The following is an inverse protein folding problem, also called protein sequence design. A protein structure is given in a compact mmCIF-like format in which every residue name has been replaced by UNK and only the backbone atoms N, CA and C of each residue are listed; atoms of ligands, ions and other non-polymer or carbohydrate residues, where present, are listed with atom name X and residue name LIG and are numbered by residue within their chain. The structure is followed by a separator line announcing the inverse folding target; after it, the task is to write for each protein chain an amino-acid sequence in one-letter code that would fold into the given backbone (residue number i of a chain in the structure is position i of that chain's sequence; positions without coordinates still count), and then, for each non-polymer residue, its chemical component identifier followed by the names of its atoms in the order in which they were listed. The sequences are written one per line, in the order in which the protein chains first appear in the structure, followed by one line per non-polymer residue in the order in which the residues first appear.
data_IF_022065948188
#
_entry.id   IF_022065948188
#
_cell.length_a   1.000
_cell.length_b   1.000
_cell.length_c   1.000
_cell.angle_alpha   90.00
_cell.angle_beta   90.00
_cell.angle_gamma   90.00
#
_symmetry.space_group_name_H-M   'P 1'
#
loop_
_entity.id
_entity.type
_entity.pdbx_description
1 polymer ?
#
# COMPACT_ATOMS: atom_id res chain seq x y z
N UNK A 1 -3.72 -2.78 -37.36
CA UNK A 1 -4.30 -1.99 -36.87
C UNK A 1 -4.53 -2.53 -35.54
N UNK A 2 -3.61 -1.48 -34.16
CA UNK A 2 -3.83 -2.30 -32.76
C UNK A 2 -5.54 -1.17 -32.62
N UNK A 3 -6.42 -1.85 -32.70
CA UNK A 3 -7.55 -0.79 -31.72
C UNK A 3 -7.38 -0.54 -30.43
N UNK A 4 -7.19 0.85 -30.22
CA UNK A 4 -7.02 0.89 -28.92
C UNK A 4 -8.46 0.78 -28.03
N UNK A 5 -8.10 -0.01 -27.01
CA UNK A 5 -9.48 0.05 -26.53
C UNK A 5 -9.68 1.00 -25.86
N UNK A 6 -11.67 1.26 -25.80
CA UNK A 6 -11.74 2.95 -25.11
C UNK A 6 -11.48 3.13 -23.91
N UNK A 7 -11.22 4.27 -23.34
CA UNK A 7 -11.04 4.38 -21.59
C UNK A 7 -12.30 3.85 -21.06
N UNK A 8 -12.42 3.51 -19.93
CA UNK A 8 -12.92 2.96 -18.99
C UNK A 8 -13.74 4.13 -18.73
N UNK A 9 -14.84 4.31 -18.24
CA UNK A 9 -15.26 5.71 -17.56
C UNK A 9 -15.02 5.50 -16.06
N UNK A 10 -14.76 7.14 -15.23
CA UNK A 10 -14.75 7.04 -13.79
C UNK A 10 -16.24 7.09 -12.92
N UNK A 11 -16.90 6.59 -12.58
CA UNK A 11 -17.73 6.40 -11.90
C UNK A 11 -18.01 7.40 -10.43
N UNK A 12 -16.09 7.27 -10.39
CA UNK A 12 -16.36 7.77 -8.73
C UNK A 12 -15.42 9.50 -9.07
N UNK A 13 -15.29 9.66 -10.25
CA UNK A 13 -14.51 11.12 -10.42
C UNK A 13 -15.37 12.73 -9.69
N UNK A 14 -16.15 12.65 -9.73
CA UNK A 14 -17.06 13.61 -8.45
C UNK A 14 -16.94 13.09 -6.91
N UNK A 15 -16.21 11.95 -6.61
CA UNK A 15 -16.21 11.53 -5.43
C UNK A 15 -14.92 11.84 -4.57
N UNK A 16 -14.19 12.08 -5.87
CA UNK A 16 -12.94 12.42 -5.30
C UNK A 16 -12.24 13.67 -4.64
N UNK A 17 -12.59 14.43 -4.38
CA UNK A 17 -12.30 15.91 -4.25
C UNK A 17 -12.36 15.85 -2.60
N UNK A 18 -12.64 16.01 -1.39
CA UNK A 18 -12.41 16.15 0.08
C UNK A 18 -12.98 15.03 0.88
N UNK A 19 -12.61 13.48 0.80
CA UNK A 19 -13.47 12.90 1.30
C UNK A 19 -11.85 12.63 2.09
N UNK A 20 -12.19 12.63 3.36
CA UNK A 20 -11.55 11.76 4.55
C UNK A 20 -11.34 10.80 4.62
N UNK A 21 -12.46 9.53 4.24
CA UNK A 21 -12.33 8.63 4.58
C UNK A 21 -12.54 7.97 2.97
N UNK A 22 -11.74 6.85 2.90
CA UNK A 22 -11.48 5.87 1.93
C UNK A 22 -12.09 4.44 2.09
N UNK A 23 -12.82 3.86 1.18
CA UNK A 23 -13.50 2.49 1.30
C UNK A 23 -12.81 1.60 -0.20
N UNK A 24 -11.67 0.79 0.62
CA UNK A 24 -10.88 0.40 -0.52
C UNK A 24 -11.15 -1.21 -0.59
N UNK A 25 -10.55 -1.77 -1.37
CA UNK A 25 -10.59 -3.13 -1.26
C UNK A 25 -8.65 -4.28 -1.20
N UNK A 26 -8.82 -4.88 -1.04
CA UNK A 26 -7.57 -5.66 -0.58
C UNK A 26 -6.65 -6.25 -1.90
N UNK A 27 -6.12 -5.96 -2.50
CA UNK A 27 -4.96 -6.14 -4.38
C UNK A 27 -6.77 -6.04 -5.10
N UNK A 28 -5.93 -6.68 -5.99
CA UNK A 28 -7.44 -6.29 -7.28
C UNK A 28 -7.39 -7.61 -8.59
N UNK A 29 -6.10 -8.61 -7.96
CA UNK A 29 -5.94 -9.85 -9.12
C UNK A 29 -6.86 -10.78 -8.42
N UNK A 30 -7.70 -10.78 -7.82
CA UNK A 30 -8.62 -12.14 -7.78
C UNK A 30 -9.62 -12.74 -7.89
N UNK A 31 -9.26 -13.79 -9.19
CA UNK A 31 -10.30 -14.73 -9.73
C UNK A 31 -11.56 -15.01 -9.74
N UNK A 32 -12.03 -14.79 -8.67
CA UNK A 32 -13.85 -14.93 -8.48
C UNK A 32 -14.49 -13.65 -8.66
N UNK A 33 -14.08 -12.58 -8.76
CA UNK A 33 -14.60 -11.57 -9.40
C UNK A 33 -14.60 -11.37 -10.97
N UNK A 34 -14.14 -12.19 -11.47
CA UNK A 34 -14.11 -12.09 -13.00
C UNK A 34 -15.55 -12.08 -13.16
N UNK A 35 -16.13 -11.96 -13.97
CA UNK A 35 -18.00 -12.21 -14.34
C UNK A 35 -18.75 -11.97 -13.21
N UNK A 36 -18.40 -10.89 -12.59
CA UNK A 36 -19.03 -10.29 -11.13
C UNK A 36 -18.82 -8.79 -11.18
N UNK A 37 -17.36 -8.91 -10.59
CA UNK A 37 -17.22 -7.13 -10.11
C UNK A 37 -16.64 -7.11 -11.39
N UNK A 38 -15.55 -7.78 -12.41
CA UNK A 38 -14.94 -7.23 -13.74
C UNK A 38 -15.73 -7.75 -13.84
N UNK A 39 -16.12 -7.02 -15.31
CA UNK A 39 -16.81 -7.42 -16.47
C UNK A 39 -16.87 -8.31 -17.20
N UNK A 40 -17.99 -9.49 -18.21
CA UNK A 40 -17.01 -10.31 -18.94
C UNK A 40 -15.99 -9.96 -20.23
N UNK A 41 -15.11 -11.17 -19.85
CA UNK A 41 -14.18 -10.52 -21.02
C UNK A 41 -13.22 -9.65 -20.54
N UNK A 42 -13.24 -8.99 -19.77
CA UNK A 42 -12.12 -7.63 -19.47
C UNK A 42 -10.73 -8.29 -19.30
N UNK A 43 -9.53 -8.08 -19.85
CA UNK A 43 -8.22 -9.00 -19.88
C UNK A 43 -8.18 -8.31 -18.28
N UNK A 44 -7.12 -9.58 -18.02
CA UNK A 44 -6.22 -9.26 -16.46
C UNK A 44 -5.53 -7.79 -16.25
N UNK A 45 -4.66 -7.35 -17.28
CA UNK A 45 -3.51 -6.73 -17.34
C UNK A 45 -4.97 -4.93 -17.14
N UNK A 46 -6.08 -5.15 -17.45
CA UNK A 46 -7.09 -4.04 -17.10
C UNK A 46 -7.88 -4.16 -15.92
N UNK A 47 -7.66 -5.06 -15.15
CA UNK A 47 -8.18 -4.92 -13.50
C UNK A 47 -7.86 -4.08 -12.94
N UNK A 48 -6.76 -3.75 -12.81
CA UNK A 48 -6.40 -2.51 -11.97
C UNK A 48 -7.13 -1.25 -12.47
N UNK A 49 -7.12 -0.85 -13.63
CA UNK A 49 -7.52 0.20 -14.44
C UNK A 49 -9.04 0.24 -13.90
N UNK A 50 -9.59 -0.77 -14.23
CA UNK A 50 -11.05 -1.30 -13.93
C UNK A 50 -11.34 -1.05 -12.11
N UNK A 51 -10.51 -1.54 -11.54
CA UNK A 51 -11.13 -1.79 -9.97
C UNK A 51 -10.45 -0.21 -9.38
N UNK A 52 -9.42 0.76 -9.62
CA UNK A 52 -9.58 1.79 -9.19
C UNK A 52 -10.20 2.94 -9.92
N UNK A 53 -11.29 2.78 -10.59
CA UNK A 53 -12.35 3.21 -11.46
C UNK A 53 -13.77 3.03 -10.28
N UNK A 54 -13.64 2.17 -9.51
CA UNK A 54 -15.28 1.70 -9.07
C UNK A 54 -14.75 1.40 -7.28
N UNK A 55 -13.20 1.81 -7.06
CA UNK A 55 -12.99 1.69 -5.69
C UNK A 55 -12.05 3.26 -5.24
N UNK A 56 -12.02 4.03 -4.50
CA UNK A 56 -11.17 4.94 -4.29
C UNK A 56 -9.87 4.97 -3.67
N UNK A 57 -9.21 3.46 -3.10
CA UNK A 57 -8.26 2.72 -2.78
C UNK A 57 -8.09 1.73 -2.49
N UNK A 58 -6.83 0.68 -3.07
CA UNK A 58 -6.77 -0.49 -2.66
C UNK A 58 -5.20 -0.73 -2.31
N UNK A 59 -5.58 -1.34 -1.01
CA UNK A 59 -3.95 -2.32 0.07
C UNK A 59 -3.17 -3.25 -0.98
N UNK A 60 -2.23 -2.84 -1.32
CA UNK A 60 -1.27 -3.92 -2.58
C UNK A 60 -0.68 -4.98 -0.94
N UNK A 61 -1.10 -6.00 -1.53
CA UNK A 61 -0.74 -7.24 -0.45
C UNK A 61 0.74 -7.22 -0.85
N UNK A 62 0.90 -7.50 -2.55
CA UNK A 62 1.98 -8.24 -3.56
C UNK A 62 3.68 -7.29 -2.18
N UNK A 63 3.36 -6.14 -2.14
CA UNK A 63 4.32 -5.98 -1.45
C UNK A 63 4.47 -6.52 -0.43
N UNK A 64 4.20 -7.34 0.37
CA UNK A 64 4.10 -8.28 1.74
C UNK A 64 5.25 -8.95 1.10
N UNK A 65 5.42 -9.85 0.23
CA UNK A 65 6.48 -10.28 -0.13
C UNK A 65 7.87 -10.06 -0.65
N UNK A 66 7.80 -8.84 -1.03
CA UNK A 66 8.78 -7.94 -1.17
C UNK A 66 8.73 -6.50 -1.97
N UNK A 67 9.91 -6.02 -2.11
CA UNK A 67 9.66 -4.28 -3.05
C UNK A 67 9.22 -5.03 -4.43
N UNK A 68 8.64 -3.78 -4.96
CA UNK A 68 8.56 -4.16 -6.58
C UNK A 68 9.29 -3.50 -7.22
N UNK A 69 9.76 -3.60 -8.57
CA UNK A 69 10.69 -2.64 -9.17
C UNK A 69 10.21 -1.44 -9.71
N UNK A 70 10.62 0.06 -9.86
CA UNK A 70 10.46 1.08 -9.96
C UNK A 70 9.60 1.39 -10.77
N UNK A 71 9.71 0.65 -12.12
CA UNK A 71 8.76 0.50 -13.38
C UNK A 71 7.33 -0.09 -13.14
N UNK A 72 7.45 -1.24 -11.94
CA UNK A 72 6.17 -1.49 -11.54
C UNK A 72 5.03 -0.65 -11.11
N UNK A 73 5.84 0.37 -10.18
CA UNK A 73 5.06 1.44 -9.43
C UNK A 73 4.49 2.28 -10.41
N UNK A 74 5.28 2.76 -10.90
CA UNK A 74 4.77 3.60 -12.40
C UNK A 74 3.89 3.02 -13.20
N UNK A 75 4.11 1.86 -13.78
CA UNK A 75 3.21 1.24 -14.42
C UNK A 75 1.54 1.52 -13.39
N UNK A 76 1.36 1.17 -11.97
CA UNK A 76 0.13 1.28 -11.38
C UNK A 76 -0.46 2.99 -11.33
N UNK A 77 0.27 3.74 -11.40
CA UNK A 77 0.46 4.89 -10.72
C UNK A 77 -0.46 5.54 -12.48
N UNK A 78 0.20 4.96 -13.59
CA UNK A 78 -0.50 5.63 -14.86
C UNK A 78 -1.70 4.90 -15.08
N UNK A 79 -2.17 3.75 -14.73
CA UNK A 79 -3.06 3.08 -15.15
C UNK A 79 -4.40 3.07 -13.63
N UNK A 80 -4.04 4.32 -12.88
CA UNK A 80 -5.43 4.49 -11.55
C UNK A 80 -5.52 6.51 -11.96
N UNK A 81 -6.66 6.58 -11.71
CA UNK A 81 -7.44 7.95 -12.15
C UNK A 81 -6.68 8.81 -11.21
N UNK A 82 -6.83 10.17 -10.94
CA UNK A 82 -6.58 11.12 -9.67
C UNK A 82 -6.87 10.95 -9.07
N UNK A 83 -6.78 11.24 -7.74
CA UNK A 83 -7.14 11.45 -6.18
C UNK A 83 -6.83 9.63 -6.07
N UNK A 84 -6.98 8.64 -6.59
CA UNK A 84 -6.82 7.29 -6.26
C UNK A 84 -5.64 6.85 -5.35
N UNK A 85 -5.68 6.16 -4.34
CA UNK A 85 -5.12 6.19 -3.30
C UNK A 85 -4.65 4.33 -3.10
N UNK A 86 -3.18 4.53 -3.16
CA UNK A 86 -2.47 2.91 -2.82
C UNK A 86 -1.96 3.23 -1.54
N UNK A 87 -2.82 2.22 -0.52
CA UNK A 87 -2.07 1.61 0.95
C UNK A 87 -1.28 0.12 0.45
N UNK A 88 0.35 0.71 1.08
CA UNK A 88 1.28 -0.63 0.70
C UNK A 88 1.27 -1.03 1.57
N UNK A 89 1.04 -2.55 1.84
CA UNK A 89 1.79 -3.23 2.78
C UNK A 89 3.18 -3.71 2.74
N UNK A 90 3.80 -3.20 3.66
CA UNK A 90 5.45 -3.13 3.70
C UNK A 90 6.14 -4.76 4.12
N UNK A 91 6.65 -5.01 3.75
CA UNK A 91 7.84 -6.29 3.45
C UNK A 91 7.23 -7.11 4.62
N UNK A 92 7.40 -7.97 4.80
CA UNK A 92 6.90 -8.67 6.32
C UNK A 92 8.42 -9.11 6.92
N UNK A 93 9.57 -9.36 6.08
CA UNK A 93 10.85 -9.35 6.24
C UNK A 93 11.43 -8.11 7.76
N UNK A 94 10.57 -7.05 7.15
CA UNK A 94 11.18 -5.91 7.96
C UNK A 94 10.16 -6.41 9.23
N UNK A 95 8.53 -6.64 9.79
CA UNK A 95 8.41 -6.84 10.70
C UNK A 95 8.69 -8.04 11.55
N UNK A 96 9.28 -8.65 10.87
CA UNK A 96 9.46 -10.32 11.50
C UNK A 96 11.00 -10.61 12.29
N UNK A 97 11.74 -9.19 11.54
CA UNK A 97 12.81 -9.67 12.62
C UNK A 97 13.16 -9.34 13.62
N UNK A 98 13.93 -10.16 14.36
CA UNK A 98 14.53 -10.74 15.64
C UNK A 98 14.38 -9.27 16.26
N UNK A 99 15.23 -8.05 15.78
CA UNK A 99 15.37 -6.61 16.56
C UNK A 99 14.95 -5.64 15.13
N UNK A 100 13.85 -4.97 15.79
CA UNK A 100 13.13 -4.13 14.79
C UNK A 100 14.54 -2.74 14.44
N UNK A 101 15.06 -2.77 15.68
CA UNK A 101 16.54 -1.60 15.54
C UNK A 101 17.19 -1.74 14.43
N UNK A 102 17.25 -2.85 13.84
CA UNK A 102 18.55 -3.55 12.56
C UNK A 102 17.62 -3.26 11.20
N UNK A 103 16.45 -3.33 11.10
CA UNK A 103 15.67 -2.71 9.85
C UNK A 103 16.26 -1.62 9.14
N UNK A 104 16.83 -0.88 9.33
CA UNK A 104 17.70 0.03 8.38
C UNK A 104 17.44 -0.05 6.83
N UNK A 105 18.59 -0.80 6.44
CA UNK A 105 18.85 -1.01 5.19
C UNK A 105 17.79 -1.55 4.30
N UNK A 106 16.73 -2.43 5.44
CA UNK A 106 15.31 -3.40 4.47
C UNK A 106 14.49 -2.13 4.45
N UNK A 107 13.92 -1.44 5.31
CA UNK A 107 13.38 -0.06 5.61
C UNK A 107 13.46 0.69 3.96
N UNK A 108 15.07 1.48 4.24
CA UNK A 108 14.97 2.06 3.29
C UNK A 108 15.31 1.32 1.99
N UNK A 109 15.54 0.30 1.46
CA UNK A 109 15.67 -0.19 0.33
C UNK A 109 14.28 -0.66 -0.23
N UNK A 110 13.33 -0.38 0.71
CA UNK A 110 11.64 -1.28 0.48
C UNK A 110 11.28 0.80 -0.27
N UNK A 111 11.35 1.15 0.99
CA UNK A 111 10.67 3.13 0.58
C UNK A 111 11.35 3.60 -0.36
N UNK A 112 12.84 3.53 -0.66
CA UNK A 112 13.93 4.27 -1.33
C UNK A 112 13.80 3.67 -2.81
N UNK A 113 13.38 2.34 -2.66
CA UNK A 113 13.51 1.40 -3.91
C UNK A 113 12.42 1.49 -4.82
N UNK A 114 11.61 3.15 -4.67
CA UNK A 114 10.84 3.39 -6.11
C UNK A 114 9.45 3.65 -5.78
N UNK A 115 9.02 4.00 -4.41
CA UNK A 115 7.91 4.35 -3.99
C UNK A 115 7.52 5.69 -4.42
N UNK A 116 8.73 6.35 -4.71
CA UNK A 116 8.56 7.76 -5.43
C UNK A 116 7.82 7.85 -6.47
N UNK A 117 7.98 6.84 -7.29
CA UNK A 117 7.56 6.52 -8.36
C UNK A 117 5.27 6.45 -8.50
N UNK A 118 5.35 6.27 -7.06
CA UNK A 118 3.64 6.44 -7.24
C UNK A 118 2.78 7.49 -7.43
N UNK A 119 3.98 8.69 -6.75
CA UNK A 119 4.07 10.15 -6.74
C UNK A 119 2.67 10.30 -5.93
N UNK A 120 1.70 10.75 -6.50
CA UNK A 120 0.13 11.49 -5.62
C UNK A 120 -0.58 10.14 -5.35
N UNK A 121 -0.25 8.70 -5.70
CA UNK A 121 -1.30 7.97 -5.46
C UNK A 121 -0.97 6.89 -4.19
N UNK A 122 0.64 7.79 -3.75
CA UNK A 122 1.48 6.65 -2.87
C UNK A 122 0.31 7.22 -1.22
N UNK A 123 -0.22 6.43 -0.58
CA UNK A 123 -1.02 6.15 0.36
C UNK A 123 -0.03 6.20 1.72
N UNK A 124 -0.45 5.37 2.65
CA UNK A 124 -0.16 4.54 4.02
C UNK A 124 1.08 3.58 3.51
N UNK A 125 1.75 3.40 4.39
CA UNK A 125 2.64 2.40 4.63
C UNK A 125 2.21 1.45 5.86
N UNK A 126 1.32 0.28 5.67
CA UNK A 126 1.32 -0.44 6.85
C UNK A 126 2.44 -1.34 6.93
N UNK A 127 2.87 -1.69 8.38
CA UNK A 127 3.45 -2.41 9.30
C UNK A 127 2.76 -3.37 9.83
N UNK A 128 2.67 -4.12 9.34
CA UNK A 128 1.79 -5.60 9.98
C UNK A 128 2.81 -6.09 10.60
N UNK A 129 2.56 -6.21 11.96
CA UNK A 129 3.66 -6.90 13.27
C UNK A 129 2.59 -8.65 13.23
N UNK A 130 3.14 -9.67 13.25
CA UNK A 130 2.91 -10.98 13.64
C UNK A 130 2.37 -11.06 15.07
N UNK A 131 0.97 -11.74 15.13
CA UNK A 131 0.81 -12.14 16.85
C UNK A 131 1.70 -12.79 17.55
N UNK A 132 3.07 -12.98 17.04
CA UNK A 132 4.01 -13.66 17.86
C UNK A 132 4.95 -12.30 18.22
N UNK A 133 4.58 -11.47 17.88
CA UNK A 133 5.70 -10.44 18.44
C UNK A 133 5.21 -9.57 19.37
N UNK A 134 5.69 -9.58 20.82
CA UNK A 134 5.67 -8.76 21.62
C UNK A 134 6.33 -7.52 21.90
N UNK A 135 5.35 -7.04 22.30
CA UNK A 135 5.96 -5.36 22.76
C UNK A 135 7.47 -5.05 23.47
N UNK A 136 8.50 -4.79 22.67
CA UNK A 136 9.48 -4.14 23.78
C UNK A 136 9.83 -3.25 23.68
N UNK A 137 9.72 -1.86 24.24
CA UNK A 137 9.60 -0.28 24.03
C UNK A 137 11.23 0.18 23.93
N UNK A 138 11.60 -0.51 24.23
CA UNK A 138 13.34 0.09 23.68
C UNK A 138 13.56 -0.53 21.72
N UNK A 139 13.30 -1.46 21.19
CA UNK A 139 13.09 -1.96 19.67
C UNK A 139 12.17 -1.33 19.40
N UNK A 140 10.56 -1.11 19.48
CA UNK A 140 10.08 -0.80 18.72
C UNK A 140 10.35 0.91 19.21
N UNK A 141 10.50 1.49 19.73
CA UNK A 141 10.73 3.37 19.56
C UNK A 141 11.98 3.21 18.67
N UNK A 142 13.05 2.56 18.54
CA UNK A 142 14.16 2.50 17.39
C UNK A 142 13.71 2.00 16.37
N UNK A 143 12.76 1.26 16.07
CA UNK A 143 12.17 1.60 14.91
C UNK A 143 11.17 2.35 14.09
N UNK A 144 10.62 3.52 15.21
CA UNK A 144 9.83 4.31 14.72
C UNK A 144 10.82 5.22 14.04
N UNK A 145 12.34 5.21 14.94
CA UNK A 145 13.02 6.42 14.77
C UNK A 145 13.37 6.03 13.15
N UNK A 146 13.48 4.75 12.98
CA UNK A 146 13.79 4.47 11.41
C UNK A 146 13.12 4.71 10.37
N UNK A 147 11.96 4.49 10.32
CA UNK A 147 11.20 5.40 9.48
C UNK A 147 10.73 6.67 8.85
N UNK A 148 11.16 6.72 7.70
CA UNK A 148 11.65 7.84 6.60
C UNK A 148 10.42 8.89 6.84
N UNK A 149 10.47 9.70 7.22
CA UNK A 149 9.29 10.99 7.11
C UNK A 149 8.93 11.28 6.27
N UNK A 150 9.47 11.44 5.02
CA UNK A 150 9.26 12.03 3.72
C UNK A 150 9.83 11.31 2.35
N UNK A 151 9.98 11.06 1.13
CA UNK A 151 10.06 10.62 -0.08
C UNK A 151 9.93 12.18 -1.16
N UNK A 152 11.06 12.26 -1.69
CA UNK A 152 10.85 13.46 -2.26
C UNK A 152 10.14 14.67 -2.02
N UNK A 153 10.62 14.81 -0.82
CA UNK A 153 9.51 16.71 -0.25
C UNK A 153 8.31 16.18 0.06
N UNK A 154 7.35 14.59 -0.22
CA UNK A 154 6.30 14.40 -0.04
C UNK A 154 6.44 13.44 1.50
N UNK A 155 5.60 14.12 2.37
CA UNK A 155 5.38 13.47 3.70
C UNK A 155 4.69 11.75 3.45
N UNK A 156 5.37 10.98 4.25
CA UNK A 156 5.29 9.58 4.46
C UNK A 156 4.20 9.52 5.88
N UNK A 157 3.22 8.20 5.78
CA UNK A 157 2.27 7.75 6.43
C UNK A 157 2.25 6.61 6.66
N UNK A 158 2.94 6.49 8.16
CA UNK A 158 2.87 5.30 8.53
C UNK A 158 2.15 4.45 9.36
N UNK A 159 1.32 3.33 9.18
CA UNK A 159 0.35 2.54 9.84
C UNK A 159 0.76 1.50 10.61
N UNK A 160 0.50 1.20 11.78
CA UNK A 160 1.61 -0.29 12.62
C UNK A 160 0.18 -0.80 12.83
N UNK A 161 0.35 -2.19 12.67
CA UNK A 161 -0.97 -2.92 12.94
C UNK A 161 0.04 -4.19 13.90
N UNK A 162 -0.48 -3.62 15.45
CA UNK A 162 0.03 -4.50 16.23
C UNK A 162 -1.10 -5.70 16.91
N UNK A 163 -0.63 -6.90 16.95
CA UNK A 163 -1.48 -7.59 17.33
C UNK A 163 -1.70 -8.88 18.54
N UNK A 164 -0.23 -8.38 19.15
CA UNK A 164 -0.01 -9.15 20.45
C UNK A 164 -0.45 -8.56 21.62
N UNK A 165 -1.03 -9.24 22.60
CA UNK A 165 -1.48 -8.64 23.58
C UNK A 165 -0.84 -7.51 24.33
N UNK A 166 0.48 -7.74 24.29
CA UNK A 166 1.44 -6.87 25.17
C UNK A 166 1.49 -5.19 24.54
N UNK A 167 0.87 -5.47 23.69
CA UNK A 167 0.94 -3.57 23.03
C UNK A 167 -0.22 -3.11 23.74
N UNK A 168 -1.37 -3.47 23.88
CA UNK A 168 -2.81 -2.94 24.99
C UNK A 168 -1.90 -1.95 26.56
N UNK A 169 -0.71 -1.49 26.68
CA UNK A 169 -0.48 -0.73 27.26
C UNK A 169 -0.47 0.53 27.24
N UNK A 170 -0.16 1.29 28.06
CA UNK A 170 -0.42 2.69 28.31
C UNK A 170 1.56 2.86 27.59
N UNK A 171 2.32 2.45 27.96
CA UNK A 171 3.16 2.89 27.49
C UNK A 171 3.65 2.64 26.05
N UNK A 172 2.31 2.13 24.90
CA UNK A 172 2.72 1.87 23.50
C UNK A 172 1.73 3.23 23.15
N UNK A 173 1.04 3.46 23.90
CA UNK A 173 -0.45 3.93 23.50
C UNK A 173 0.60 5.97 23.50
N UNK A 174 1.78 6.70 24.82
CA UNK A 174 2.28 7.67 24.96
C UNK A 174 3.42 7.53 24.27
#
# INVERSE_FOLDING_TARGET
MKTSDPPLSDPLAAVRGETSVRVGIGGWTFAPWRDNFYPAGLPQRRELEYASRHVPSIEVNGTWYGAQKPATYAKWRNETPEGFVFSLKAPRYVAERKALASAEDAIDGFVFGGLDKLGDRLGPILWQFPPSRSFDASDFAAFLELLPRAIDERPLRHVLEVRHASFLSAEYLD
#
